data_IF_686916013975
#
_entry.id   IF_686916013975
#
_cell.length_a   1.000
_cell.length_b   1.000
_cell.length_c   1.000
_cell.angle_alpha   90.00
_cell.angle_beta   90.00
_cell.angle_gamma   90.00
#
_symmetry.space_group_name_H-M   'P 1'
#
loop_
_entity.id
_entity.type
_entity.pdbx_description
1 polymer ?
#
# COMPACT_ATOMS: atom_id res chain seq x y z
N UNK A 1 -31.44 -40.23 -12.28
CA UNK A 1 -30.56 -39.77 -13.59
C UNK A 1 -30.83 -39.19 -14.60
N UNK A 2 -31.02 -37.85 -13.90
CA UNK A 2 -31.37 -36.60 -15.41
C UNK A 2 -30.20 -36.79 -16.34
N UNK A 3 -30.74 -36.78 -17.71
CA UNK A 3 -29.89 -36.35 -18.80
C UNK A 3 -29.39 -35.15 -18.52
N UNK A 4 -28.31 -34.68 -18.27
CA UNK A 4 -27.86 -32.55 -18.70
C UNK A 4 -27.70 -33.09 -20.18
N UNK A 5 -28.94 -32.58 -20.80
CA UNK A 5 -28.60 -32.48 -22.35
C UNK A 5 -27.92 -31.85 -22.49
N UNK A 6 -26.28 -31.88 -23.15
CA UNK A 6 -25.53 -30.74 -22.84
C UNK A 6 -25.80 -30.49 -24.69
N UNK A 7 -26.15 -29.04 -24.52
CA UNK A 7 -26.36 -28.29 -25.94
C UNK A 7 -24.94 -27.76 -26.38
N UNK A 8 -25.05 -27.87 -27.61
CA UNK A 8 -23.73 -27.45 -28.49
C UNK A 8 -23.98 -25.67 -28.24
N UNK A 9 -22.84 -25.69 -27.43
CA UNK A 9 -22.77 -23.84 -27.69
C UNK A 9 -21.80 -23.66 -28.76
N UNK A 10 -23.06 -22.79 -29.48
CA UNK A 10 -21.96 -22.09 -30.97
C UNK A 10 -21.22 -20.76 -30.27
N UNK A 11 -19.63 -20.63 -31.34
CA UNK A 11 -19.18 -19.39 -30.88
C UNK A 11 -20.20 -18.30 -30.75
N UNK A 12 -20.09 -17.40 -29.78
CA UNK A 12 -20.75 -16.03 -29.93
C UNK A 12 -20.10 -15.54 -31.58
N UNK A 13 -21.26 -15.00 -32.25
CA UNK A 13 -21.31 -14.51 -33.00
C UNK A 13 -20.25 -12.88 -33.22
N UNK A 14 -19.84 -12.90 -32.04
CA UNK A 14 -18.36 -11.43 -32.29
C UNK A 14 -19.11 -10.14 -31.55
N UNK A 15 -21.03 -10.20 -31.03
CA UNK A 15 -21.64 -9.35 -30.62
C UNK A 15 -21.32 -9.70 -29.26
N UNK A 16 -21.33 -8.36 -28.17
CA UNK A 16 -21.36 -8.47 -26.80
C UNK A 16 -20.44 -9.58 -26.03
N UNK A 17 -19.43 -9.37 -26.11
CA UNK A 17 -18.28 -10.24 -25.74
C UNK A 17 -18.13 -10.10 -24.00
N UNK A 18 -18.19 -11.31 -23.83
CA UNK A 18 -17.97 -11.67 -22.27
C UNK A 18 -16.63 -11.20 -21.71
N UNK A 19 -16.96 -10.02 -21.27
CA UNK A 19 -15.35 -8.94 -20.27
C UNK A 19 -15.17 -9.57 -19.19
N UNK A 20 -13.84 -9.24 -18.25
CA UNK A 20 -14.01 -9.46 -16.91
C UNK A 20 -12.50 -9.03 -16.43
N UNK A 21 -12.87 -7.61 -15.74
CA UNK A 21 -11.70 -6.62 -15.11
C UNK A 21 -11.76 -7.07 -13.70
N UNK A 22 -10.17 -7.40 -13.13
CA UNK A 22 -9.95 -7.52 -11.52
C UNK A 22 -8.93 -6.30 -11.16
N UNK A 23 -9.13 -6.08 -10.08
CA UNK A 23 -7.75 -5.00 -9.28
C UNK A 23 -7.63 -5.07 -8.37
N UNK A 24 -6.57 -5.63 -7.29
CA UNK A 24 -6.10 -5.81 -6.09
C UNK A 24 -6.07 -4.31 -5.64
N UNK A 25 -6.10 -4.02 -4.48
CA UNK A 25 -5.88 -2.70 -3.28
C UNK A 25 -5.37 -3.27 -2.52
N UNK A 26 -4.09 -2.67 -2.29
CA UNK A 26 -3.01 -3.52 -1.30
C UNK A 26 -3.03 -4.91 -0.91
N UNK A 27 -3.11 -5.27 -1.86
CA UNK A 27 -2.80 -6.97 -1.61
C UNK A 27 -3.56 -7.35 -1.12
N UNK A 28 -4.65 -6.78 0.03
CA UNK A 28 -5.86 -7.40 1.09
C UNK A 28 -6.82 -7.08 0.87
N UNK A 29 -7.68 -6.52 -0.35
CA UNK A 29 -8.87 -6.56 -1.07
C UNK A 29 -8.86 -6.46 -2.45
N UNK A 30 -10.15 -7.12 -3.39
CA UNK A 30 -10.16 -7.20 -4.57
C UNK A 30 -11.32 -6.73 -4.89
N UNK A 31 -11.67 -5.72 -6.15
CA UNK A 31 -12.77 -5.47 -6.69
C UNK A 31 -12.74 -6.10 -8.21
N UNK A 32 -13.23 -6.89 -8.55
CA UNK A 32 -13.75 -7.60 -10.38
C UNK A 32 -15.50 -7.09 -10.51
N UNK A 33 -15.35 -6.87 -12.04
CA UNK A 33 -16.41 -6.47 -11.99
C UNK A 33 -16.31 -7.80 -13.56
N UNK A 34 -17.32 -8.03 -13.26
CA UNK A 34 -17.84 -8.98 -14.80
C UNK A 34 -18.71 -8.97 -15.78
N UNK A 35 -18.51 -8.66 -16.93
CA UNK A 35 -19.82 -7.94 -17.61
C UNK A 35 -20.10 -8.15 -19.25
N UNK A 36 -20.90 -7.87 -20.02
CA UNK A 36 -20.80 -8.13 -21.29
C UNK A 36 -20.65 -7.11 -21.96
N UNK A 37 -19.92 -6.57 -23.18
CA UNK A 37 -19.12 -5.26 -23.49
C UNK A 37 -19.50 -4.92 -25.14
N UNK A 38 -21.10 -4.28 -25.01
CA UNK A 38 -21.89 -3.57 -26.29
C UNK A 38 -20.35 -3.22 -27.20
N UNK A 39 -20.86 -2.95 -28.48
CA UNK A 39 -20.91 -1.62 -29.29
C UNK A 39 -21.46 -0.54 -29.58
N UNK A 40 -20.68 0.10 -30.15
CA UNK A 40 -21.79 1.16 -30.79
C UNK A 40 -22.32 1.10 -32.25
N UNK A 41 -21.53 0.48 -32.91
CA UNK A 41 -21.87 -0.16 -34.16
C UNK A 41 -22.65 0.76 -35.22
N UNK A 42 -21.90 1.97 -35.00
CA UNK A 42 -22.42 3.51 -36.20
C UNK A 42 -23.84 3.87 -35.35
N UNK A 43 -23.72 3.71 -34.45
CA UNK A 43 -25.25 4.46 -33.42
C UNK A 43 -24.41 5.30 -32.48
N UNK A 44 -23.20 6.02 -33.17
CA UNK A 44 -22.82 7.28 -32.26
C UNK A 44 -23.91 8.48 -32.12
N UNK A 45 -24.08 8.86 -31.14
CA UNK A 45 -24.88 9.89 -31.07
C UNK A 45 -26.53 9.38 -30.77
N UNK A 46 -26.56 8.28 -30.76
CA UNK A 46 -27.91 7.42 -30.51
C UNK A 46 -27.43 6.18 -29.57
N UNK A 47 -26.74 6.05 -28.61
CA UNK A 47 -26.87 5.51 -27.39
C UNK A 47 -27.95 6.06 -26.15
N UNK A 48 -26.75 7.10 -25.63
CA UNK A 48 -27.36 7.74 -24.75
C UNK A 48 -29.04 8.34 -25.22
N UNK A 49 -30.14 8.07 -24.01
CA UNK A 49 -31.36 8.37 -24.58
C UNK A 49 -32.06 7.55 -25.48
N UNK A 50 -31.52 6.95 -26.03
CA UNK A 50 -32.32 6.33 -27.47
C UNK A 50 -32.22 4.49 -26.58
N UNK A 51 -30.84 3.86 -27.42
CA UNK A 51 -30.66 2.89 -27.08
C UNK A 51 -30.57 2.50 -25.58
N UNK A 52 -29.64 3.12 -25.15
CA UNK A 52 -30.24 3.23 -23.33
C UNK A 52 -30.88 4.19 -23.08
N UNK A 53 -32.07 4.04 -22.21
CA UNK A 53 -33.51 5.39 -22.32
C UNK A 53 -32.68 5.76 -21.15
N UNK A 54 -32.94 7.17 -21.09
CA UNK A 54 -32.77 7.97 -19.54
C UNK A 54 -33.91 7.78 -18.93
N UNK A 55 -33.66 7.88 -17.50
CA UNK A 55 -34.30 7.55 -16.00
C UNK A 55 -34.94 6.55 -16.02
N UNK A 56 -34.46 5.39 -17.30
CA UNK A 56 -34.71 3.66 -16.95
C UNK A 56 -33.27 2.94 -16.14
N UNK A 57 -33.64 1.53 -15.14
CA UNK A 57 -32.79 1.13 -15.34
C UNK A 57 -32.24 0.30 -16.19
N UNK A 58 -31.15 0.15 -16.49
CA UNK A 58 -30.16 -0.73 -17.48
C UNK A 58 -29.04 -1.41 -16.49
N UNK A 59 -29.13 -2.62 -17.55
CA UNK A 59 -27.89 -3.30 -16.94
C UNK A 59 -26.28 -3.05 -16.69
N UNK A 60 -26.46 -2.18 -17.05
CA UNK A 60 -24.66 -1.41 -17.12
C UNK A 60 -23.96 -2.35 -18.07
N UNK A 61 -24.42 -2.83 -19.22
CA UNK A 61 -24.04 -3.49 -20.21
C UNK A 61 -24.78 -4.07 -21.01
N UNK A 62 -24.52 -5.62 -21.59
CA UNK A 62 -25.61 -6.39 -22.72
C UNK A 62 -25.62 -7.67 -21.86
N UNK A 63 -26.03 -8.48 -22.63
CA UNK A 63 -26.89 -10.05 -22.16
C UNK A 63 -27.24 -9.82 -20.51
N UNK A 64 -26.54 -10.88 -20.41
CA UNK A 64 -26.43 -11.14 -18.20
C UNK A 64 -26.54 -9.53 -17.47
N UNK A 65 -26.63 -9.50 -16.64
CA UNK A 65 -26.63 -8.48 -15.80
C UNK A 65 -25.00 -7.89 -15.23
N UNK A 66 -24.52 -6.98 -15.67
CA UNK A 66 -23.13 -6.42 -15.03
C UNK A 66 -22.82 -6.87 -13.39
N UNK A 67 -21.75 -7.64 -13.16
CA UNK A 67 -21.86 -7.46 -11.70
C UNK A 67 -20.51 -7.18 -11.46
N UNK A 68 -20.52 -6.42 -9.84
CA UNK A 68 -19.16 -5.90 -8.57
C UNK A 68 -19.00 -7.33 -8.09
N UNK A 69 -17.93 -7.70 -7.53
CA UNK A 69 -17.71 -8.35 -6.45
C UNK A 69 -16.68 -7.62 -5.75
N UNK A 70 -16.71 -7.78 -4.27
CA UNK A 70 -15.75 -7.19 -3.44
C UNK A 70 -15.09 -8.75 -2.42
N UNK A 71 -13.85 -8.97 -2.43
CA UNK A 71 -13.14 -9.64 -1.86
C UNK A 71 -13.17 -9.24 -0.04
N UNK A 72 -13.34 -8.13 0.08
CA UNK A 72 -13.72 -7.89 1.77
C UNK A 72 -14.57 -6.44 1.27
N UNK A 73 -14.98 -5.69 2.64
CA UNK A 73 -15.95 -5.13 2.89
C UNK A 73 -15.30 -3.80 2.52
N UNK A 74 -16.60 -3.27 1.93
CA UNK A 74 -15.64 -1.61 1.38
C UNK A 74 -16.87 -0.40 1.60
N UNK A 75 -16.45 0.81 1.46
CA UNK A 75 -17.04 2.11 1.54
C UNK A 75 -17.25 2.55 -0.27
N UNK A 76 -18.48 3.20 -0.77
CA UNK A 76 -18.88 3.81 -1.58
C UNK A 76 -19.48 4.97 -1.35
N UNK A 77 -19.33 6.11 -1.82
CA UNK A 77 -19.81 7.23 -1.23
C UNK A 77 -20.36 7.64 0.15
N UNK A 78 -19.20 6.88 0.69
CA UNK A 78 -19.69 6.95 2.46
C UNK A 78 -20.44 5.84 2.62
N UNK A 79 -20.90 5.24 2.20
CA UNK A 79 -21.56 3.63 2.62
C UNK A 79 -21.36 2.41 2.72
N UNK A 80 -21.38 2.04 3.51
CA UNK A 80 -21.04 0.63 3.65
C UNK A 80 -21.15 -0.78 2.72
N UNK A 81 -20.72 -1.13 2.37
CA UNK A 81 -21.33 -2.20 0.82
C UNK A 81 -20.10 -3.64 1.83
N UNK A 82 -21.02 -4.46 2.18
CA UNK A 82 -20.38 -5.65 2.54
C UNK A 82 -19.65 -6.67 1.34
N UNK A 83 -18.63 -7.27 1.87
CA UNK A 83 -18.17 -8.41 1.10
C UNK A 83 -19.23 -8.76 0.75
N UNK A 84 -18.79 -9.31 -1.20
CA UNK A 84 -19.63 -10.44 -1.74
C UNK A 84 -19.94 -9.74 -3.26
N UNK A 85 -21.12 -10.47 -4.09
CA UNK A 85 -20.96 -10.26 -5.50
C UNK A 85 -22.69 -9.71 -5.32
N UNK A 86 -22.46 -8.56 -6.37
CA UNK A 86 -23.81 -7.84 -6.43
C UNK A 86 -23.98 -7.53 -8.11
N UNK A 87 -25.50 -7.71 -8.22
CA UNK A 87 -26.00 -7.17 -9.69
C UNK A 87 -25.24 -5.50 -9.31
N UNK A 88 -24.81 -5.18 -10.77
CA UNK A 88 -24.20 -3.63 -11.08
C UNK A 88 -25.63 -3.11 -12.12
N UNK A 89 -26.34 -1.89 -11.84
CA UNK A 89 -27.38 -1.21 -12.52
C UNK A 89 -26.65 0.14 -12.63
N UNK A 90 -27.71 0.88 -13.60
CA UNK A 90 -27.10 2.16 -13.77
C UNK A 90 -29.06 2.56 -13.77
N UNK A 91 -29.00 3.93 -13.60
CA UNK A 91 -30.40 4.63 -14.44
C UNK A 91 -29.91 6.00 -14.86
N UNK A 92 -29.52 6.29 -16.16
CA UNK A 92 -28.59 7.37 -16.97
C UNK A 92 -29.71 8.38 -16.66
N UNK A 93 -29.41 9.35 -16.51
CA UNK A 93 -29.61 10.67 -16.35
C UNK A 93 -28.82 12.25 -17.57
N UNK A 94 -29.50 12.77 -17.79
CA UNK A 94 -28.40 13.92 -19.01
C UNK A 94 -27.33 14.29 -18.28
N UNK A 95 -27.19 14.62 -16.77
CA UNK A 95 -26.55 15.28 -15.79
C UNK A 95 -25.92 14.97 -15.17
N UNK A 96 -26.80 13.58 -14.43
CA UNK A 96 -26.58 12.41 -13.17
C UNK A 96 -27.19 11.53 -13.49
N UNK A 97 -26.49 10.29 -12.81
CA UNK A 97 -26.42 8.79 -13.24
C UNK A 97 -26.62 8.38 -11.72
N UNK A 98 -27.82 7.52 -11.38
CA UNK A 98 -28.00 6.86 -10.25
C UNK A 98 -27.52 5.17 -10.85
N UNK A 99 -26.23 5.06 -9.72
CA UNK A 99 -25.65 3.58 -9.97
C UNK A 99 -26.26 2.69 -8.47
N UNK A 100 -26.57 1.38 -9.05
CA UNK A 100 -26.91 0.55 -7.81
C UNK A 100 -26.39 -0.95 -7.95
N UNK A 101 -26.14 -0.90 -6.51
CA UNK A 101 -25.93 -2.35 -5.88
C UNK A 101 -26.83 -3.06 -6.28
N UNK A 102 -26.99 -4.15 -6.29
CA UNK A 102 -28.53 -4.88 -6.17
C UNK A 102 -28.17 -5.93 -5.76
N UNK A 103 -28.37 -6.98 -4.70
CA UNK A 103 -28.67 -8.37 -4.26
C UNK A 103 -28.74 -8.88 -5.62
N UNK A 104 -29.54 -9.00 -6.34
CA UNK A 104 -29.90 -9.50 -7.54
C UNK A 104 -28.77 -9.71 -8.47
N UNK A 105 -27.52 -10.64 -8.80
CA UNK A 105 -26.37 -10.84 -9.47
C UNK A 105 -26.57 -11.85 -10.49
N UNK A 106 -27.73 -12.53 -10.68
CA UNK A 106 -27.34 -13.36 -12.14
C UNK A 106 -29.04 -13.84 -12.81
N UNK A 107 -28.65 -12.29 -13.60
CA UNK A 107 -30.36 -12.03 -13.90
C UNK A 107 -29.84 -11.91 -15.23
N UNK A 108 -31.25 -12.01 -16.87
CA UNK A 108 -30.78 -11.55 -17.58
C UNK A 108 -31.68 -10.45 -18.24
N UNK A 109 -30.39 -9.37 -18.40
CA UNK A 109 -30.60 -7.62 -18.47
C UNK A 109 -31.67 -7.25 -17.52
N UNK A 110 -31.97 -6.29 -17.08
CA UNK A 110 -32.69 -5.85 -15.74
C UNK A 110 -34.23 -5.86 -15.79
N UNK A 111 -34.73 -7.18 -16.17
CA UNK A 111 -36.05 -7.56 -16.44
C UNK A 111 -36.96 -7.64 -15.09
N UNK A 112 -35.52 -8.39 -14.63
CA UNK A 112 -36.01 -9.17 -12.93
C UNK A 112 -35.46 -8.48 -12.01
N UNK A 113 -35.28 -6.56 -12.41
CA UNK A 113 -34.68 -5.65 -11.45
C UNK A 113 -35.87 -5.60 -10.57
N UNK A 114 -35.81 -5.54 -9.15
CA UNK A 114 -36.30 -4.72 -8.22
C UNK A 114 -36.13 -4.72 -7.59
N UNK A 115 -36.60 -3.15 -6.89
CA UNK A 115 -36.15 -1.73 -6.15
C UNK A 115 -35.69 -2.33 -4.67
N UNK A 116 -36.57 -2.83 -4.41
CA UNK A 116 -36.22 -3.98 -3.29
C UNK A 116 -34.90 -4.53 -2.56
N UNK A 117 -34.30 -5.17 -3.95
CA UNK A 117 -33.44 -5.75 -3.85
C UNK A 117 -32.21 -5.15 -3.62
N UNK A 118 -32.05 -3.51 -4.06
CA UNK A 118 -31.23 -2.66 -3.46
C UNK A 118 -30.30 -3.03 -2.59
N UNK A 119 -29.02 -3.11 -2.52
CA UNK A 119 -27.93 -2.80 -1.32
C UNK A 119 -27.74 -1.42 -1.23
N UNK A 120 -27.61 -0.85 -2.60
CA UNK A 120 -26.60 0.57 -2.26
C UNK A 120 -27.41 1.62 -3.60
N UNK A 121 -27.90 2.49 -3.63
CA UNK A 121 -28.21 3.68 -4.78
C UNK A 121 -27.29 4.97 -4.43
N UNK A 122 -26.61 5.36 -4.89
CA UNK A 122 -25.78 6.51 -5.12
C UNK A 122 -25.51 7.22 -6.78
N UNK A 123 -25.14 8.35 -6.33
CA UNK A 123 -24.85 9.14 -7.99
C UNK A 123 -24.11 9.53 -8.41
N UNK A 124 -23.62 9.80 -9.84
CA UNK A 124 -21.97 9.77 -10.39
C UNK A 124 -22.78 10.61 -10.96
N UNK A 125 -21.73 11.58 -11.59
CA UNK A 125 -21.36 12.70 -12.51
C UNK A 125 -21.07 12.15 -14.04
N UNK A 126 -21.50 11.98 -15.40
CA UNK A 126 -20.89 11.42 -16.53
C UNK A 126 -20.13 12.85 -16.94
N UNK A 127 -18.90 12.32 -17.47
CA UNK A 127 -18.09 13.21 -17.95
C UNK A 127 -17.62 12.69 -19.93
N UNK A 128 -17.30 14.16 -20.46
CA UNK A 128 -17.02 13.72 -21.65
C UNK A 128 -15.83 12.98 -21.60
N UNK A 129 -15.54 11.81 -22.57
CA UNK A 129 -14.35 11.22 -22.81
C UNK A 129 -14.02 11.02 -23.67
N UNK A 130 -13.31 10.10 -24.62
CA UNK A 130 -12.57 9.76 -25.66
C UNK A 130 -13.39 8.79 -26.28
N UNK A 131 -13.61 8.59 -27.63
CA UNK A 131 -14.49 7.86 -27.64
C UNK A 131 -13.91 6.14 -27.65
N UNK A 132 -14.98 5.72 -27.59
CA UNK A 132 -14.50 4.07 -27.05
C UNK A 132 -16.34 3.36 -28.08
N UNK A 133 -15.38 2.28 -28.65
CA UNK A 133 -16.41 1.86 -29.56
C UNK A 133 -17.21 0.59 -28.48
N UNK A 134 -16.55 0.17 -27.98
CA UNK A 134 -16.68 -0.51 -27.32
C UNK A 134 -16.85 -0.71 -25.66
N UNK A 135 -18.09 -1.15 -25.31
CA UNK A 135 -18.28 -0.40 -23.66
C UNK A 135 -17.30 -1.50 -22.55
N UNK A 136 -16.69 0.00 -22.14
CA UNK A 136 -15.55 -1.06 -21.07
C UNK A 136 -15.31 -0.53 -19.98
N UNK A 137 -14.85 -1.53 -18.89
CA UNK A 137 -14.59 -1.01 -17.33
C UNK A 137 -13.21 -1.12 -16.97
N UNK A 138 -12.90 0.01 -16.45
CA UNK A 138 -11.28 -0.01 -16.15
C UNK A 138 -11.17 0.80 -14.83
N UNK A 139 -10.21 0.48 -14.23
CA UNK A 139 -9.91 0.85 -12.93
C UNK A 139 -8.72 1.82 -13.19
N UNK A 140 -9.39 3.41 -13.10
CA UNK A 140 -8.37 4.75 -13.10
C UNK A 140 -7.70 5.31 -12.19
N UNK A 141 -7.93 4.96 -11.22
CA UNK A 141 -7.08 5.48 -9.93
C UNK A 141 -6.67 4.68 -8.80
N UNK A 142 -5.86 4.62 -8.48
CA UNK A 142 -4.77 3.22 -7.87
C UNK A 142 -3.75 3.97 -6.12
N UNK A 143 -4.83 3.84 -5.60
CA UNK A 143 -3.82 4.14 -3.84
C UNK A 143 -4.12 3.22 -3.25
N UNK A 144 -3.10 3.34 -2.11
CA UNK A 144 -3.35 1.87 -1.21
C UNK A 144 -4.80 1.54 -0.14
N UNK A 145 -6.01 2.38 -0.26
CA UNK A 145 -6.83 2.24 0.41
C UNK A 145 -8.08 2.07 -0.56
N UNK A 146 -8.25 2.77 -1.79
CA UNK A 146 -8.93 3.06 -2.93
C UNK A 146 -8.53 2.94 -4.07
N UNK A 147 -9.56 2.52 -4.77
CA UNK A 147 -9.69 2.60 -6.56
C UNK A 147 -10.92 3.60 -6.98
N UNK A 148 -10.62 3.92 -8.22
CA UNK A 148 -11.79 4.39 -8.90
C UNK A 148 -11.88 3.48 -10.43
N UNK A 149 -13.07 3.09 -10.03
CA UNK A 149 -13.80 1.78 -10.90
C UNK A 149 -14.61 3.23 -11.89
N UNK A 150 -14.53 2.85 -13.43
CA UNK A 150 -15.03 3.71 -14.04
C UNK A 150 -15.44 3.32 -15.84
N UNK A 151 -17.04 3.23 -16.24
CA UNK A 151 -17.63 2.81 -17.10
C UNK A 151 -17.28 3.37 -17.90
N UNK A 152 -16.82 3.22 -19.53
CA UNK A 152 -17.00 4.10 -20.82
C UNK A 152 -17.38 3.39 -21.87
N UNK A 153 -18.01 4.59 -22.24
CA UNK A 153 -19.04 3.71 -23.65
C UNK A 153 -19.02 4.99 -24.65
N UNK A 154 -19.04 5.18 -25.84
CA UNK A 154 -19.09 5.84 -26.86
C UNK A 154 -17.95 6.99 -26.47
N UNK A 155 -19.24 8.53 -26.26
CA UNK A 155 -18.23 9.52 -25.80
C UNK A 155 -18.31 9.80 -24.39
N UNK A 156 -18.49 9.25 -23.50
CA UNK A 156 -18.95 9.54 -22.63
C UNK A 156 -18.58 8.29 -20.95
N UNK A 157 -18.19 8.75 -19.37
CA UNK A 157 -17.15 8.16 -18.86
C UNK A 157 -17.82 8.49 -17.45
N UNK A 158 -18.61 7.35 -16.95
CA UNK A 158 -18.94 7.38 -15.36
C UNK A 158 -18.06 6.77 -14.53
N UNK A 159 -17.36 7.37 -13.20
CA UNK A 159 -16.70 7.07 -12.72
C UNK A 159 -17.37 6.95 -11.16
N UNK A 160 -16.51 6.07 -10.21
CA UNK A 160 -17.14 6.59 -8.77
C UNK A 160 -16.03 5.72 -8.00
N UNK A 161 -15.52 5.84 -6.86
CA UNK A 161 -14.69 5.29 -6.30
C UNK A 161 -14.78 4.20 -5.27
N UNK A 162 -14.34 3.51 -4.74
CA UNK A 162 -14.22 2.51 -3.84
C UNK A 162 -13.22 2.26 -3.02
N UNK A 163 -13.31 2.50 -1.94
CA UNK A 163 -12.43 2.31 -0.72
C UNK A 163 -12.74 1.57 0.49
N UNK A 164 -11.77 1.28 0.78
CA UNK A 164 -10.99 -0.21 1.98
C UNK A 164 -10.85 0.46 2.83
N UNK A 165 -10.98 -0.17 3.95
CA UNK A 165 -10.38 -0.29 5.73
C UNK A 165 -8.69 -1.14 5.14
N UNK A 166 -7.93 -0.35 4.68
CA UNK A 166 -6.85 -1.32 4.06
C UNK A 166 -6.07 -1.29 5.18
N UNK A 167 -5.76 -0.85 6.32
CA UNK A 167 -4.72 -1.25 7.36
C UNK A 167 -5.73 -2.27 8.54
N UNK A 168 -6.64 -1.65 8.72
CA UNK A 168 -7.64 -3.18 9.36
C UNK A 168 -7.53 -4.71 8.22
N UNK A 169 -7.44 -4.65 7.22
CA UNK A 169 -7.54 -5.87 6.52
C UNK A 169 -5.96 -6.25 6.54
N UNK A 170 -4.85 -5.64 6.96
CA UNK A 170 -3.36 -5.75 6.86
C UNK A 170 -3.40 -6.25 8.41
N UNK A 171 -4.17 -5.52 9.26
CA UNK A 171 -3.57 -5.85 10.26
C UNK A 171 -4.61 -7.50 11.02
N UNK A 172 -5.61 -7.69 10.10
CA UNK A 172 -6.68 -9.07 10.28
C UNK A 172 -5.64 -9.63 9.81
N UNK A 173 -5.25 -9.55 8.63
CA UNK A 173 -4.14 -10.65 7.61
C UNK A 173 -2.90 -11.10 8.78
N UNK A 174 -2.11 -10.10 9.60
CA UNK A 174 -1.38 -10.26 10.05
C UNK A 174 -1.57 -11.26 11.08
N UNK A 175 -3.03 -10.76 11.88
CA UNK A 175 -3.22 -12.09 12.79
C UNK A 175 -3.64 -13.50 12.51
N UNK A 176 -3.90 -13.53 11.40
CA UNK A 176 -4.30 -14.99 10.51
C UNK A 176 -2.98 -15.60 10.77
N UNK A 177 -2.09 -14.94 9.82
CA UNK A 177 -1.03 -15.30 9.73
C UNK A 177 -0.12 -16.01 10.91
N UNK A 178 0.14 -15.27 11.86
CA UNK A 178 0.81 -15.55 12.92
C UNK A 178 0.33 -16.23 14.37
N UNK A 179 -1.07 -16.58 14.18
CA UNK A 179 -1.64 -18.28 14.58
C UNK A 179 -0.65 -19.01 14.08
N UNK A 180 0.02 -19.47 13.20
CA UNK A 180 0.70 -20.32 13.28
C UNK A 180 2.20 -20.33 13.75
N UNK A 181 3.23 -21.02 12.88
CA UNK A 181 4.58 -21.37 12.75
C UNK A 181 5.02 -20.00 12.92
N UNK A 182 4.86 -19.36 12.27
CA UNK A 182 5.47 -17.86 11.41
C UNK A 182 5.17 -17.17 13.14
N UNK A 183 4.23 -17.18 13.90
CA UNK A 183 3.86 -16.29 15.02
C UNK A 183 4.60 -16.80 16.24
N UNK A 184 4.64 -18.04 16.72
CA UNK A 184 5.10 -18.75 17.40
C UNK A 184 6.79 -18.88 17.44
N UNK A 185 7.66 -19.39 16.76
CA UNK A 185 8.44 -19.48 16.41
C UNK A 185 9.44 -19.12 15.83
N UNK A 186 9.30 -17.72 15.27
CA UNK A 186 10.04 -16.86 14.16
C UNK A 186 9.72 -15.22 14.48
N UNK A 187 11.02 -14.93 15.34
CA UNK A 187 10.57 -13.65 15.90
C UNK A 187 10.46 -12.13 14.90
N UNK A 188 11.00 -12.94 13.60
CA UNK A 188 10.77 -11.91 12.33
C UNK A 188 9.47 -11.24 12.16
N UNK A 189 8.01 -12.19 12.12
CA UNK A 189 7.36 -12.12 11.54
C UNK A 189 5.94 -11.52 12.86
N UNK A 190 6.19 -11.66 13.73
CA UNK A 190 5.85 -10.71 14.58
C UNK A 190 6.75 -9.19 14.48
N UNK A 191 7.77 -9.34 14.44
CA UNK A 191 8.63 -8.14 13.83
C UNK A 191 7.96 -6.96 13.15
N UNK A 192 7.90 -7.71 12.26
CA UNK A 192 7.67 -7.28 10.69
C UNK A 192 6.04 -6.49 10.95
N UNK A 193 5.19 -7.55 11.31
CA UNK A 193 4.04 -7.31 11.91
C UNK A 193 3.59 -5.32 12.84
N UNK A 194 4.38 -5.46 14.00
CA UNK A 194 4.84 -4.64 15.21
C UNK A 194 5.65 -3.11 14.33
N UNK A 195 6.34 -3.42 13.10
CA UNK A 195 7.21 -2.66 12.29
C UNK A 195 5.92 -1.73 11.24
N UNK A 196 5.50 -2.73 10.59
CA UNK A 196 3.98 -2.26 10.02
C UNK A 196 3.47 -0.86 10.82
N UNK A 197 2.68 -1.26 12.46
CA UNK A 197 2.29 -0.40 13.17
C UNK A 197 2.99 0.81 13.33
N UNK A 198 4.22 0.45 13.26
CA UNK A 198 4.81 1.77 13.94
C UNK A 198 4.99 3.15 12.51
N UNK A 199 5.61 2.18 11.34
CA UNK A 199 5.47 2.91 10.20
C UNK A 199 4.60 3.46 9.95
N UNK A 200 3.10 3.10 10.22
CA UNK A 200 2.25 3.87 9.71
C UNK A 200 1.11 4.33 10.63
N UNK A 201 2.38 4.54 11.84
CA UNK A 201 1.22 5.13 13.01
C UNK A 201 -0.26 4.57 13.43
N UNK A 202 -0.05 3.35 13.28
CA UNK A 202 -1.71 2.82 13.17
C UNK A 202 -1.70 1.44 14.10
N UNK A 203 -2.60 1.49 14.95
CA UNK A 203 -2.82 0.09 16.07
C UNK A 203 -2.16 0.15 17.15
N UNK A 204 -1.21 0.63 17.51
CA UNK A 204 0.02 0.94 18.62
C UNK A 204 0.08 -0.17 19.33
N UNK A 205 -1.43 -0.02 20.18
CA UNK A 205 -1.68 -0.99 21.49
C UNK A 205 -1.24 -2.78 20.55
N UNK A 206 -1.73 -3.12 19.46
CA UNK A 206 -1.25 -4.30 18.64
C UNK A 206 0.19 -4.57 18.33
N UNK A 207 0.65 -3.32 18.07
CA UNK A 207 2.28 -3.53 17.71
C UNK A 207 2.68 -3.92 18.70
N UNK A 208 2.69 -3.18 19.66
CA UNK A 208 3.44 -3.09 21.17
C UNK A 208 3.07 -4.55 21.47
N UNK A 209 1.94 -5.28 21.64
CA UNK A 209 1.67 -6.64 21.51
C UNK A 209 2.48 -7.68 20.64
N UNK A 210 2.50 -7.39 19.57
CA UNK A 210 3.80 -8.15 18.43
C UNK A 210 4.96 -8.08 18.80
N UNK A 211 5.84 -6.35 19.09
CA UNK A 211 7.27 -6.24 19.14
C UNK A 211 7.73 -7.17 20.89
N UNK A 212 6.53 -6.98 21.81
CA UNK A 212 6.48 -7.96 23.01
C UNK A 212 6.88 -9.60 22.46
N UNK A 213 5.82 -9.92 21.80
CA UNK A 213 6.05 -11.23 21.40
C UNK A 213 7.84 -11.56 20.61
N UNK A 214 7.63 -10.74 19.60
CA UNK A 214 9.06 -10.81 18.66
C UNK A 214 10.46 -11.02 19.85
N UNK A 215 10.51 -9.90 20.95
CA UNK A 215 11.44 -10.05 21.96
C UNK A 215 11.55 -11.13 22.48
N UNK A 216 10.56 -11.92 22.99
CA UNK A 216 10.30 -13.23 23.75
C UNK A 216 10.83 -14.17 23.08
N UNK A 217 10.35 -14.21 22.15
CA UNK A 217 11.10 -15.60 21.56
C UNK A 217 12.41 -15.25 21.05
N UNK A 218 12.95 -14.17 20.48
CA UNK A 218 14.51 -13.81 20.25
C UNK A 218 14.68 -12.68 20.13
N UNK A 219 15.73 -11.72 21.67
CA UNK A 219 15.93 -10.43 21.54
C UNK A 219 16.59 -10.03 20.41
N UNK A 220 16.46 -9.02 19.52
CA UNK A 220 17.60 -8.29 19.21
C UNK A 220 17.20 -6.88 18.91
N UNK A 221 18.79 -6.48 18.24
CA UNK A 221 18.64 -4.57 18.33
C UNK A 221 17.67 -4.11 17.75
N UNK A 222 17.05 -5.07 16.77
CA UNK A 222 16.39 -3.92 15.55
C UNK A 222 14.22 -4.21 16.24
N UNK A 223 13.94 -5.75 16.76
CA UNK A 223 13.07 -5.86 17.62
C UNK A 223 12.44 -4.91 18.78
N UNK A 224 13.83 -4.88 20.06
CA UNK A 224 13.62 -4.14 20.79
C UNK A 224 13.69 -2.47 20.44
N UNK A 225 14.28 -2.29 19.48
CA UNK A 225 14.27 -0.88 19.01
C UNK A 225 12.95 -0.25 18.75
N UNK A 226 12.43 -1.44 17.83
CA UNK A 226 10.44 -1.17 17.75
C UNK A 226 9.73 -1.17 19.01
N UNK A 227 9.71 -2.23 19.61
CA UNK A 227 9.09 -1.75 20.95
C UNK A 227 9.21 -0.68 21.65
N UNK A 228 10.62 -0.18 21.80
CA UNK A 228 10.90 1.53 22.34
C UNK A 228 10.06 2.20 21.95
N UNK A 229 10.21 2.48 20.45
CA UNK A 229 9.33 3.37 19.84
C UNK A 229 7.77 3.07 19.82
N UNK A 230 7.55 1.88 20.10
CA UNK A 230 5.74 2.05 19.91
C UNK A 230 5.30 2.19 21.34
N UNK A 231 6.03 1.88 22.55
CA UNK A 231 6.25 2.23 23.95
C UNK A 231 6.13 3.67 23.77
N UNK A 232 7.00 4.82 23.63
CA UNK A 232 6.96 6.03 23.46
C UNK A 232 6.12 6.38 22.56
N UNK A 233 5.44 5.70 21.72
CA UNK A 233 4.16 6.76 21.11
C UNK A 233 3.33 5.90 22.12
N UNK A 234 2.66 5.42 22.72
CA UNK A 234 1.63 5.30 23.66
C UNK A 234 2.55 5.93 25.29
N UNK A 235 3.31 6.84 25.29
CA UNK A 235 3.76 7.91 26.55
C UNK A 235 4.50 6.68 27.47
N UNK A 236 4.56 5.59 27.59
CA UNK A 236 5.16 5.08 28.27
C UNK A 236 7.20 4.87 28.54
N UNK A 237 6.91 6.47 29.19
CA UNK A 237 8.55 6.76 28.76
C UNK A 237 9.62 5.97 29.34
N UNK A 238 8.95 5.27 30.51
CA UNK A 238 9.86 4.37 31.23
C UNK A 238 10.33 3.37 30.16
N UNK A 239 9.31 2.56 30.15
CA UNK A 239 9.70 1.35 29.30
C UNK A 239 10.30 1.39 27.84
N UNK A 240 10.07 2.43 27.74
CA UNK A 240 11.15 2.65 26.32
C UNK A 240 11.74 2.78 26.39
N UNK A 241 12.36 3.97 27.48
CA UNK A 241 13.90 3.89 27.86
C UNK A 241 14.46 2.67 28.06
N UNK A 242 14.04 1.65 28.96
CA UNK A 242 14.76 0.73 29.24
C UNK A 242 15.14 -0.25 28.34
N UNK A 243 13.83 -0.73 27.14
CA UNK A 243 13.97 -1.04 25.93
C UNK A 243 14.88 -0.46 24.98
N UNK A 244 15.31 0.40 24.57
CA UNK A 244 16.42 1.34 23.87
C UNK A 244 17.65 0.78 25.05
N UNK A 245 18.30 1.12 25.89
CA UNK A 245 18.77 0.93 26.61
C UNK A 245 19.56 -0.64 26.43
N UNK A 246 18.43 -1.51 26.53
CA UNK A 246 18.72 -2.95 26.09
C UNK A 246 18.95 -3.18 24.34
N UNK A 247 18.48 -2.39 23.50
CA UNK A 247 18.97 -2.19 22.04
C UNK A 247 19.90 -2.16 22.13
N UNK A 248 20.43 -0.82 22.29
CA UNK A 248 22.37 -0.74 22.25
C UNK A 248 22.91 -1.29 23.12
N UNK A 249 22.62 -2.43 23.57
CA UNK A 249 23.39 -3.38 24.92
C UNK A 249 23.97 -4.49 24.19
N UNK A 250 23.07 -4.95 23.21
CA UNK A 250 22.89 -5.54 22.05
C UNK A 250 23.23 -5.55 20.95
N UNK A 251 23.25 -3.88 20.56
CA UNK A 251 23.83 -4.16 19.08
C UNK A 251 25.01 -3.87 18.59
N UNK A 252 25.01 -4.61 17.60
CA UNK A 252 26.86 -5.12 16.93
C UNK A 252 27.03 -3.67 16.08
N UNK A 253 27.99 -3.47 15.53
CA UNK A 253 28.66 -2.54 15.04
C UNK A 253 28.04 -1.74 13.89
N UNK A 254 26.98 -2.61 13.21
CA UNK A 254 26.41 -2.84 11.69
C UNK A 254 25.21 -1.61 12.52
N UNK A 255 24.43 -2.20 13.80
CA UNK A 255 23.47 -1.90 13.88
C UNK A 255 23.12 -0.60 14.72
N UNK A 256 24.47 0.12 15.48
CA UNK A 256 24.55 1.63 15.73
C UNK A 256 25.59 2.30 14.81
N UNK A 257 25.74 1.71 13.65
CA UNK A 257 25.89 2.35 12.47
C UNK A 257 24.73 2.69 11.90
N UNK A 258 24.04 2.22 11.32
CA UNK A 258 22.94 2.05 11.05
C UNK A 258 21.42 3.17 11.67
N UNK A 259 21.83 2.90 12.79
CA UNK A 259 20.81 3.60 13.83
C UNK A 259 21.15 5.10 14.03
N UNK A 260 22.99 5.40 14.22
CA UNK A 260 23.30 6.79 13.97
C UNK A 260 22.95 7.11 12.55
N UNK A 261 22.78 6.71 11.53
CA UNK A 261 22.81 7.50 9.96
C UNK A 261 21.12 7.39 10.21
N UNK A 262 20.46 6.71 10.80
CA UNK A 262 19.10 7.28 10.81
C UNK A 262 18.36 8.21 11.58
N UNK A 263 19.16 8.63 12.56
CA UNK A 263 19.21 9.57 13.11
C UNK A 263 19.79 11.37 12.67
N UNK A 264 20.32 10.92 11.43
CA UNK A 264 21.33 12.03 10.62
C UNK A 264 20.38 12.15 10.07
N UNK A 265 19.30 11.42 9.51
CA UNK A 265 18.21 11.71 8.55
C UNK A 265 17.03 12.44 9.07
N UNK A 266 17.52 12.09 10.69
CA UNK A 266 16.07 12.67 11.17
C UNK A 266 16.63 14.20 11.93
N UNK A 267 17.58 14.49 11.48
CA UNK A 267 18.24 16.20 12.01
C UNK A 267 18.59 15.91 13.38
N UNK A 268 18.62 14.66 14.16
CA UNK A 268 19.08 14.27 15.42
C UNK A 268 20.41 14.20 15.38
N UNK A 269 21.25 15.43 15.18
CA UNK A 269 22.94 15.37 14.78
C UNK A 269 23.89 15.25 16.44
N UNK A 270 23.27 15.57 17.21
CA UNK A 270 23.78 15.50 18.46
C UNK A 270 23.83 13.73 18.63
N UNK A 271 22.47 13.04 19.18
CA UNK A 271 22.15 12.01 19.26
C UNK A 271 22.98 11.27 18.13
N UNK A 272 23.25 10.81 16.78
CA UNK A 272 23.76 10.30 16.16
C UNK A 272 25.28 10.45 16.49
N UNK A 273 25.89 11.35 17.09
CA UNK A 273 27.21 11.67 17.43
C UNK A 273 27.25 10.62 18.33
N UNK A 274 26.69 11.07 19.16
CA UNK A 274 27.08 9.92 20.93
C UNK A 274 26.72 8.72 20.04
N UNK A 275 25.81 8.11 19.60
CA UNK A 275 25.55 6.91 18.61
C UNK A 275 27.15 6.20 18.38
N UNK A 276 27.14 7.06 17.33
CA UNK A 276 28.82 6.43 16.57
C UNK A 276 30.44 6.61 17.34
N UNK A 277 29.72 7.59 18.68
CA UNK A 277 30.88 7.81 19.86
C UNK A 277 30.97 5.99 20.73
N UNK A 278 29.82 5.70 20.97
CA UNK A 278 29.59 4.58 21.34
C UNK A 278 30.06 3.31 21.02
N UNK A 279 30.22 3.53 19.50
CA UNK A 279 30.22 2.44 18.49
C UNK A 279 31.26 2.41 18.59
N UNK A 280 32.07 3.35 18.40
CA UNK A 280 33.86 3.55 18.00
C UNK A 280 34.37 3.28 19.87
N UNK A 281 33.95 3.67 20.35
CA UNK A 281 34.31 3.31 22.40
C UNK A 281 34.66 1.70 22.65
N UNK A 282 33.26 1.22 22.01
CA UNK A 282 32.95 -0.28 22.22
C UNK A 282 33.51 -0.77 21.46
N UNK A 283 33.68 -0.84 20.06
CA UNK A 283 34.58 -2.01 19.14
C UNK A 283 35.51 -1.45 18.44
N UNK A 284 36.40 -0.73 18.60
CA UNK A 284 37.69 -0.26 18.45
C UNK A 284 37.45 0.49 16.84
N UNK A 285 38.39 0.50 16.27
CA UNK A 285 38.47 0.93 15.01
C UNK A 285 38.03 -0.11 13.77
N UNK A 286 37.18 0.27 13.20
CA UNK A 286 36.44 -1.04 12.42
C UNK A 286 35.80 0.22 10.82
N UNK A 287 35.78 -0.19 9.67
CA UNK A 287 35.00 0.65 8.83
C UNK A 287 34.00 1.07 9.14
N UNK A 288 33.24 0.56 9.45
CA UNK A 288 31.99 0.90 9.95
C UNK A 288 31.94 2.69 11.37
N UNK A 289 32.72 1.93 12.11
CA UNK A 289 32.98 3.22 13.44
C UNK A 289 33.70 4.03 12.99
N UNK A 290 34.18 3.90 12.39
CA UNK A 290 35.47 5.29 11.46
C UNK A 290 34.26 6.44 10.21
N UNK A 291 33.40 5.36 9.83
CA UNK A 291 33.04 6.00 8.45
C UNK A 291 31.91 6.80 9.89
N UNK A 292 31.03 6.06 10.58
CA UNK A 292 30.21 6.44 11.34
C UNK A 292 30.60 8.05 12.08
N UNK A 293 31.68 8.36 12.65
CA UNK A 293 32.63 9.17 13.34
C UNK A 293 32.53 10.47 12.15
N UNK A 294 32.76 10.04 11.04
CA UNK A 294 33.19 10.46 9.72
C UNK A 294 32.21 11.43 9.28
N UNK A 295 30.80 10.56 9.58
CA UNK A 295 29.44 11.23 8.93
C UNK A 295 29.00 11.99 9.85
N UNK A 296 29.15 11.70 11.44
CA UNK A 296 28.90 12.58 12.39
C UNK A 296 29.31 14.50 12.59
N UNK A 297 31.16 13.70 12.30
CA UNK A 297 31.30 15.09 12.08
C UNK A 297 31.34 16.13 11.03
N UNK A 298 31.05 15.88 9.52
CA UNK A 298 30.57 15.80 8.64
C UNK A 298 29.09 16.91 9.07
N UNK A 299 28.44 16.15 9.25
CA UNK A 299 26.51 16.81 9.82
C UNK A 299 27.27 18.17 10.67
N UNK A 300 28.03 17.72 11.61
CA UNK A 300 28.27 18.79 12.94
C UNK A 300 29.42 20.07 11.96
N UNK A 301 29.70 19.86 10.70
CA UNK A 301 30.45 20.93 9.63
C UNK A 301 32.28 20.85 10.62
N UNK A 302 32.01 19.73 11.31
CA UNK A 302 33.84 19.89 11.64
C UNK A 302 34.46 18.88 10.73
N UNK A 303 34.93 19.42 9.66
CA UNK A 303 35.20 19.17 8.12
C UNK A 303 36.44 18.30 8.47
N UNK A 304 37.46 19.30 9.68
CA UNK A 304 39.22 18.96 9.86
C UNK A 304 38.61 17.44 10.24
N UNK A 305 38.05 17.14 11.29
CA UNK A 305 37.89 15.34 12.26
C UNK A 305 37.12 14.79 11.29
N UNK A 306 35.93 15.08 10.46
CA UNK A 306 35.32 14.33 9.27
C UNK A 306 36.30 13.80 8.41
N UNK A 307 37.60 14.38 7.68
CA UNK A 307 38.37 14.25 6.99
C UNK A 307 39.80 13.38 7.70
N UNK A 308 39.61 13.52 8.57
CA UNK A 308 40.32 12.47 9.18
C UNK A 308 40.13 11.17 9.72
N UNK A 309 38.68 11.03 9.89
CA UNK A 309 38.43 9.69 10.14
C UNK A 309 37.67 8.99 8.65
N UNK A 310 37.49 9.77 7.54
CA UNK A 310 36.96 9.20 6.41
C UNK A 310 38.63 8.57 5.68
N UNK A 311 39.96 9.17 6.29
CA UNK A 311 40.92 8.89 5.76
C UNK A 311 41.06 7.24 6.65
N UNK A 312 40.93 7.61 7.90
CA UNK A 312 41.22 5.87 8.35
C UNK A 312 40.20 4.94 8.24
N UNK A 313 38.73 5.47 7.88
CA UNK A 313 37.97 4.26 7.09
C UNK A 313 38.32 4.09 5.61
N UNK A 314 39.16 4.77 5.32
CA UNK A 314 39.50 4.01 3.57
C UNK A 314 41.03 3.10 3.71
N UNK A 315 41.82 3.61 5.09
CA UNK A 315 42.75 2.38 5.12
C UNK A 315 42.06 0.82 5.77
N UNK A 316 40.97 1.13 6.11
CA UNK A 316 39.78 -0.23 6.58
C UNK A 316 39.34 -1.29 5.58
N UNK A 317 38.98 -0.01 4.59
CA UNK A 317 37.78 -0.14 3.15
C UNK A 317 38.45 -1.67 2.68
N UNK A 318 37.74 -3.01 2.54
CA UNK A 318 38.38 -3.91 2.23
C UNK A 318 37.59 -4.16 0.50
N UNK A 319 36.42 -3.60 0.29
CA UNK A 319 36.05 -3.59 -1.24
C UNK A 319 35.93 -2.52 -1.71
N UNK A 320 36.34 -2.56 -3.02
CA UNK A 320 36.48 -1.49 -4.31
C UNK A 320 35.58 -0.02 -3.99
N UNK A 321 34.35 -0.61 -3.96
CA UNK A 321 32.83 0.67 -3.42
C UNK A 321 33.60 1.02 -2.60
N UNK A 322 33.73 0.38 -1.21
CA UNK A 322 33.98 1.20 0.12
C UNK A 322 35.21 2.38 -0.30
N UNK A 323 36.27 1.95 -0.91
CA UNK A 323 37.62 2.73 -1.33
C UNK A 323 37.30 3.83 -2.09
N UNK A 324 36.05 3.55 -3.24
CA UNK A 324 35.92 4.80 -4.26
C UNK A 324 35.10 5.78 -3.20
N UNK A 325 34.13 5.41 -2.28
CA UNK A 325 33.59 6.08 -1.49
C UNK A 325 33.73 7.08 -0.51
N UNK A 326 35.41 6.17 -0.32
CA UNK A 326 35.78 7.11 0.90
C UNK A 326 36.68 7.97 0.21
N UNK A 327 37.36 7.83 -0.99
CA UNK A 327 38.04 8.95 -2.07
C UNK A 327 37.12 10.10 -2.23
N UNK A 328 35.40 9.72 -2.78
CA UNK A 328 35.27 10.81 -2.85
C UNK A 328 34.80 11.94 -2.07
N UNK A 329 34.67 11.37 -0.42
CA UNK A 329 34.39 11.88 0.40
C UNK A 329 35.31 12.30 1.13
N UNK A 330 36.71 12.27 1.03
CA UNK A 330 37.95 12.76 1.51
C UNK A 330 37.68 14.08 0.56
N UNK A 331 37.85 14.17 -0.59
CA UNK A 331 37.99 15.18 -1.99
C UNK A 331 37.18 15.94 -1.45
N UNK A 332 35.89 15.46 -0.92
CA UNK A 332 34.97 16.64 -0.91
C UNK A 332 35.18 17.71 0.78
N UNK A 333 35.44 17.27 1.78
CA UNK A 333 36.06 17.49 2.74
C UNK A 333 37.22 18.58 2.61
N UNK A 334 38.20 17.69 1.72
CA UNK A 334 39.41 18.98 1.43
C UNK A 334 38.98 20.30 0.69
N UNK A 335 37.97 19.66 0.04
CA UNK A 335 37.58 21.36 -0.61
C UNK A 335 36.70 22.03 0.31
N UNK A 336 36.06 21.81 1.47
CA UNK A 336 35.04 22.41 1.94
C UNK A 336 36.30 23.38 2.99
N UNK A 337 37.12 22.26 3.43
CA UNK A 337 38.14 22.80 4.19
C UNK A 337 38.75 24.38 3.29
N UNK A 338 39.36 24.06 1.90
CA UNK A 338 40.11 25.02 1.00
C UNK A 338 39.02 26.28 1.05
N UNK A 339 37.68 26.36 0.89
CA UNK A 339 36.17 27.28 1.12
C UNK A 339 36.49 27.90 2.44
N UNK A 340 36.72 27.63 3.69
CA UNK A 340 36.87 27.94 4.62
C UNK A 340 38.33 29.08 4.98
N UNK A 341 39.14 28.24 4.37
CA UNK A 341 40.37 29.97 4.47
C UNK A 341 40.47 31.08 3.50
N UNK A 342 39.38 31.00 2.67
CA UNK A 342 39.12 32.66 1.83
C UNK A 342 37.93 33.29 2.72
#
# INVERSE_FOLDING_TARGET
TFLNAQFLQAPPDGDNQHCHVSQSVSNVATVTVDYHSPDVDGRRGAIWGHLVPYGQVWRAGANENTTIEFSANATIGGHAVPAGKYGFFAIPGEREWTLILSKTNSAWGAFAYEESEDLLRFTAVPQKSEYSEYLSYEFTERKPSYTALTLKWEDLSVSFHIEFAAHELVIESFKAQLKGEIGLFNWEGCHQAAQYCLDHGVFPEQGLEWARQSVQVKPQFTNLLTRSKLEQALGDAEAAKSSYELAIKMATPNDLYYHGRALLGEEKTEEAMAIFQQNHARYGDLFLTQLGLARGHRAKQDYAAALQHFKAALQLAELPRQRTSMERFIAEMEAKLAEGDK
#
